data_IF_016753860027
#
_entry.id   IF_016753860027
#
_cell.length_a   1.000
_cell.length_b   1.000
_cell.length_c   1.000
_cell.angle_alpha   90.00
_cell.angle_beta   90.00
_cell.angle_gamma   90.00
#
_symmetry.space_group_name_H-M   'P 1'
#
loop_
_entity.id
_entity.type
_entity.pdbx_description
1 polymer ?
#
# COMPACT_ATOMS: atom_id res chain seq x y z
N UNK A 1 -29.19 -38.38 -43.66
CA UNK A 1 -30.04 -39.18 -44.07
C UNK A 1 -31.32 -39.07 -44.11
N UNK A 2 -32.17 -39.08 -45.23
CA UNK A 2 -33.12 -38.67 -45.22
C UNK A 2 -34.11 -40.34 -44.52
N UNK A 3 -34.86 -39.50 -43.21
CA UNK A 3 -35.82 -40.42 -42.60
C UNK A 3 -36.95 -41.00 -43.51
N UNK A 4 -36.97 -42.28 -44.44
CA UNK A 4 -37.33 -42.71 -44.68
C UNK A 4 -38.32 -43.60 -44.18
N UNK A 5 -39.57 -42.79 -43.40
CA UNK A 5 -40.67 -43.52 -42.61
C UNK A 5 -41.71 -44.31 -43.25
N UNK A 6 -41.22 -45.22 -43.61
CA UNK A 6 -41.95 -46.03 -44.55
C UNK A 6 -43.52 -46.05 -43.71
N UNK A 7 -44.68 -45.03 -44.26
CA UNK A 7 -46.09 -45.61 -43.93
C UNK A 7 -46.39 -46.89 -44.49
N UNK A 8 -47.07 -48.12 -43.34
CA UNK A 8 -46.86 -49.30 -44.10
C UNK A 8 -47.47 -50.12 -45.42
N UNK A 9 -47.49 -50.99 -45.81
CA UNK A 9 -48.27 -51.55 -47.18
C UNK A 9 -49.53 -51.41 -47.28
N UNK A 10 -50.57 -50.92 -46.56
CA UNK A 10 -51.91 -51.05 -46.53
C UNK A 10 -52.39 -50.33 -45.43
N UNK A 11 -52.66 -48.61 -45.53
CA UNK A 11 -53.67 -47.61 -45.93
C UNK A 11 -53.76 -47.30 -44.20
N UNK A 12 -53.38 -48.06 -42.88
CA UNK A 12 -52.92 -47.37 -41.55
C UNK A 12 -51.84 -46.66 -41.53
N UNK A 13 -51.27 -45.10 -41.19
CA UNK A 13 -50.60 -44.89 -40.20
C UNK A 13 -51.10 -44.86 -39.10
N UNK A 14 -50.72 -45.85 -37.97
CA UNK A 14 -50.78 -45.88 -36.51
C UNK A 14 -50.61 -45.24 -35.72
N UNK A 15 -49.58 -44.31 -35.13
CA UNK A 15 -49.20 -42.88 -34.83
C UNK A 15 -48.74 -42.13 -35.15
N UNK A 16 -49.08 -40.93 -34.42
CA UNK A 16 -48.75 -39.36 -34.77
C UNK A 16 -47.52 -39.39 -34.92
N UNK A 17 -46.86 -38.93 -35.85
CA UNK A 17 -44.92 -38.43 -36.06
C UNK A 17 -44.74 -37.32 -35.56
N UNK A 18 -43.90 -37.70 -34.64
CA UNK A 18 -43.29 -36.14 -34.02
C UNK A 18 -42.35 -36.08 -34.39
N UNK A 19 -41.97 -34.92 -34.54
CA UNK A 19 -40.69 -34.25 -35.29
C UNK A 19 -40.33 -33.37 -34.52
N UNK A 20 -38.69 -32.82 -34.70
CA UNK A 20 -38.37 -31.97 -34.29
C UNK A 20 -38.20 -30.76 -34.69
N UNK A 21 -38.29 -29.95 -33.67
CA UNK A 21 -37.82 -28.33 -35.23
C UNK A 21 -36.82 -28.20 -36.13
N UNK A 22 -35.50 -29.17 -35.94
CA UNK A 22 -34.82 -29.38 -36.99
C UNK A 22 -35.49 -30.09 -38.38
N UNK A 23 -36.57 -31.27 -37.82
CA UNK A 23 -37.18 -31.65 -39.31
C UNK A 23 -38.21 -30.88 -39.90
N UNK A 24 -38.10 -29.84 -40.09
CA UNK A 24 -39.02 -28.60 -40.89
C UNK A 24 -39.03 -28.82 -42.45
N UNK A 25 -38.40 -29.97 -43.25
CA UNK A 25 -38.81 -29.75 -44.74
C UNK A 25 -38.99 -31.14 -44.69
N UNK A 26 -40.78 -31.19 -45.16
CA UNK A 26 -40.79 -32.41 -45.22
C UNK A 26 -41.56 -32.73 -47.18
N UNK A 27 -41.51 -33.86 -47.75
CA UNK A 27 -42.24 -34.05 -48.80
C UNK A 27 -43.14 -35.37 -48.68
N UNK A 28 -44.05 -35.23 -49.25
CA UNK A 28 -45.13 -36.39 -49.50
C UNK A 28 -44.98 -36.99 -50.46
N UNK A 29 -45.09 -38.01 -50.63
CA UNK A 29 -45.01 -39.01 -52.19
C UNK A 29 -46.75 -39.82 -51.97
N UNK A 30 -47.41 -39.64 -52.62
CA UNK A 30 -48.50 -40.26 -53.02
C UNK A 30 -48.46 -40.88 -54.19
N UNK A 31 -49.61 -42.47 -54.65
CA UNK A 31 -49.77 -42.98 -56.26
C UNK A 31 -51.66 -42.95 -55.41
N UNK A 32 -52.22 -42.55 -56.57
CA UNK A 32 -53.37 -43.17 -57.07
C UNK A 32 -53.86 -44.64 -57.60
N UNK A 33 -54.49 -45.26 -57.33
CA UNK A 33 -55.05 -46.46 -58.10
C UNK A 33 -55.81 -46.64 -58.85
N UNK A 34 -55.97 -46.44 -60.49
CA UNK A 34 -56.95 -46.61 -61.12
C UNK A 34 -57.09 -47.59 -62.25
N UNK A 35 -57.67 -48.94 -61.81
CA UNK A 35 -57.52 -49.76 -62.78
C UNK A 35 -58.28 -49.61 -64.15
N UNK A 36 -59.01 -48.35 -64.53
CA UNK A 36 -59.53 -48.02 -66.24
C UNK A 36 -58.50 -47.13 -66.76
N UNK A 37 -58.05 -46.47 -65.89
CA UNK A 37 -57.37 -45.15 -66.72
C UNK A 37 -56.20 -44.89 -66.17
N UNK A 38 -54.73 -45.52 -65.67
CA UNK A 38 -53.89 -44.97 -64.61
C UNK A 38 -53.36 -44.18 -64.86
N UNK A 39 -53.31 -43.41 -66.07
CA UNK A 39 -52.49 -42.22 -66.27
C UNK A 39 -53.37 -41.36 -66.55
N UNK A 40 -54.57 -41.12 -65.92
CA UNK A 40 -55.41 -39.47 -65.80
C UNK A 40 -56.26 -39.64 -64.48
N UNK A 41 -55.06 -40.06 -63.36
CA UNK A 41 -55.65 -39.54 -61.94
C UNK A 41 -55.21 -38.03 -61.73
N UNK A 42 -55.68 -37.32 -60.96
CA UNK A 42 -55.47 -36.11 -60.60
C UNK A 42 -55.18 -36.21 -59.33
N UNK A 43 -54.59 -35.32 -58.29
CA UNK A 43 -54.50 -35.24 -57.04
C UNK A 43 -54.74 -33.75 -56.33
N UNK A 44 -55.42 -33.25 -55.43
CA UNK A 44 -55.56 -32.42 -54.51
C UNK A 44 -54.77 -32.60 -53.41
N UNK A 45 -54.04 -32.07 -52.79
CA UNK A 45 -53.72 -31.68 -51.25
C UNK A 45 -53.69 -30.78 -50.71
N UNK A 46 -53.72 -30.72 -49.63
CA UNK A 46 -53.64 -29.22 -48.21
C UNK A 46 -53.01 -29.88 -47.23
N UNK A 47 -52.27 -28.66 -46.45
CA UNK A 47 -51.71 -28.84 -45.16
C UNK A 47 -52.23 -28.17 -44.14
N UNK A 48 -52.91 -28.61 -43.46
CA UNK A 48 -54.03 -28.23 -42.81
C UNK A 48 -53.26 -27.74 -41.74
N UNK A 49 -53.20 -26.63 -40.88
CA UNK A 49 -52.57 -25.45 -39.66
C UNK A 49 -51.57 -25.32 -40.67
N UNK A 50 -51.21 -24.65 -42.10
CA UNK A 50 -50.44 -23.86 -42.78
C UNK A 50 -51.51 -23.42 -43.92
N UNK A 51 -52.32 -23.95 -44.50
CA UNK A 51 -52.93 -23.46 -45.72
C UNK A 51 -54.49 -23.78 -45.29
N UNK A 52 -55.13 -23.11 -45.83
CA UNK A 52 -56.86 -22.86 -45.54
C UNK A 52 -57.74 -23.52 -46.97
N UNK A 53 -57.03 -23.89 -47.72
CA UNK A 53 -57.60 -24.23 -48.89
C UNK A 53 -56.51 -25.48 -49.87
N UNK A 54 -57.29 -26.28 -50.66
CA UNK A 54 -57.06 -27.26 -51.22
C UNK A 54 -56.04 -27.08 -52.50
N UNK A 55 -55.21 -27.63 -52.62
CA UNK A 55 -54.07 -27.09 -54.15
C UNK A 55 -55.01 -27.13 -55.54
N UNK A 56 -54.66 -26.61 -56.46
CA UNK A 56 -55.04 -26.83 -57.74
C UNK A 56 -55.10 -28.34 -58.26
N UNK A 57 -56.07 -28.84 -58.82
CA UNK A 57 -55.77 -30.00 -59.40
C UNK A 57 -54.41 -30.07 -60.48
N UNK A 58 -53.59 -31.53 -59.78
CA UNK A 58 -52.38 -31.41 -60.34
C UNK A 58 -51.93 -33.19 -61.00
N UNK A 59 -51.22 -33.50 -61.75
CA UNK A 59 -50.45 -34.59 -61.90
C UNK A 59 -49.62 -35.01 -61.08
N UNK A 60 -49.05 -34.15 -60.05
CA UNK A 60 -47.81 -34.45 -59.48
C UNK A 60 -48.15 -35.37 -58.49
N UNK A 61 -47.33 -36.11 -58.29
CA UNK A 61 -47.58 -37.20 -57.12
C UNK A 61 -46.57 -36.86 -55.83
N UNK A 62 -45.80 -35.61 -55.83
CA UNK A 62 -45.28 -35.22 -54.47
C UNK A 62 -45.59 -33.81 -53.89
N UNK A 63 -45.82 -33.22 -53.29
CA UNK A 63 -45.79 -32.40 -52.35
C UNK A 63 -44.79 -32.10 -51.22
N UNK A 64 -43.85 -31.19 -51.22
CA UNK A 64 -43.07 -30.24 -50.31
C UNK A 64 -43.32 -29.56 -50.23
N UNK A 65 -42.99 -29.00 -48.45
CA UNK A 65 -43.30 -28.17 -47.73
C UNK A 65 -42.02 -27.87 -47.07
N UNK A 66 -41.41 -26.68 -46.97
CA UNK A 66 -39.98 -26.24 -46.31
C UNK A 66 -40.50 -25.30 -45.47
N UNK A 67 -39.82 -25.25 -44.54
CA UNK A 67 -39.31 -24.35 -43.05
C UNK A 67 -40.59 -24.09 -42.63
N UNK A 68 -41.76 -25.32 -42.50
CA UNK A 68 -42.98 -25.76 -41.89
C UNK A 68 -42.11 -24.75 -40.27
N UNK A 69 -43.40 -24.08 -39.70
CA UNK A 69 -43.32 -23.80 -38.18
C UNK A 69 -43.49 -24.87 -36.77
N UNK A 70 -42.90 -24.34 -36.17
CA UNK A 70 -43.42 -25.40 -34.81
C UNK A 70 -45.06 -25.42 -34.59
N UNK A 71 -45.75 -26.65 -34.56
CA UNK A 71 -46.74 -26.76 -34.78
C UNK A 71 -47.56 -28.29 -35.07
N UNK A 72 -48.99 -28.17 -35.37
CA UNK A 72 -49.50 -29.68 -35.17
C UNK A 72 -50.08 -29.20 -36.53
N UNK A 73 -50.00 -30.39 -37.58
CA UNK A 73 -50.31 -30.32 -38.60
C UNK A 73 -50.81 -31.72 -39.48
N UNK A 74 -51.72 -31.39 -40.24
CA UNK A 74 -52.52 -32.37 -40.59
C UNK A 74 -52.56 -32.33 -42.48
N UNK A 75 -51.35 -33.69 -42.88
CA UNK A 75 -51.64 -33.39 -44.45
C UNK A 75 -53.08 -33.76 -45.12
N UNK A 76 -53.59 -33.46 -45.80
CA UNK A 76 -54.72 -34.64 -46.16
C UNK A 76 -54.64 -34.36 -47.74
N UNK A 77 -55.13 -35.34 -48.48
CA UNK A 77 -54.95 -35.95 -50.05
C UNK A 77 -56.07 -36.03 -50.58
N UNK A 78 -56.70 -36.22 -51.73
CA UNK A 78 -57.68 -36.85 -52.00
C UNK A 78 -57.35 -37.17 -53.28
N UNK A 79 -57.66 -38.06 -54.64
CA UNK A 79 -57.56 -38.00 -55.71
C UNK A 79 -58.90 -38.39 -56.83
N UNK A 80 -58.70 -37.62 -58.06
CA UNK A 80 -59.69 -38.11 -58.94
C UNK A 80 -59.35 -38.54 -60.34
N UNK A 81 -60.58 -39.19 -60.51
CA UNK A 81 -60.63 -40.16 -61.85
C UNK A 81 -60.53 -39.54 -62.78
N UNK A 82 -60.86 -39.98 -64.35
CA UNK A 82 -61.50 -38.75 -65.47
C UNK A 82 -62.82 -38.55 -64.99
N UNK A 83 -63.41 -39.16 -64.68
CA UNK A 83 -64.94 -38.62 -64.61
C UNK A 83 -65.22 -37.48 -63.38
N UNK A 84 -64.17 -36.95 -62.91
CA UNK A 84 -64.09 -35.83 -61.77
C UNK A 84 -64.54 -36.54 -60.25
N UNK A 85 -64.52 -37.96 -60.37
CA UNK A 85 -65.07 -38.33 -59.04
C UNK A 85 -63.72 -38.62 -57.54
N UNK A 86 -64.01 -37.86 -56.86
CA UNK A 86 -62.96 -37.94 -55.48
C UNK A 86 -63.12 -39.01 -54.93
N UNK A 87 -62.15 -39.70 -54.64
CA UNK A 87 -61.39 -40.87 -53.32
C UNK A 87 -61.99 -39.57 -52.02
N UNK A 88 -62.47 -41.01 -51.54
CA UNK A 88 -62.28 -40.59 -49.52
C UNK A 88 -60.89 -39.98 -49.12
N UNK A 89 -60.94 -38.78 -48.48
CA UNK A 89 -60.12 -38.16 -48.12
C UNK A 89 -59.22 -38.78 -46.92
N UNK A 90 -57.57 -39.09 -47.20
CA UNK A 90 -56.72 -39.72 -46.69
C UNK A 90 -55.90 -38.48 -45.95
N UNK A 91 -55.55 -38.80 -44.71
CA UNK A 91 -55.29 -38.12 -44.04
C UNK A 91 -54.09 -38.36 -43.06
N UNK A 92 -52.68 -37.51 -42.72
CA UNK A 92 -51.50 -37.86 -41.93
C UNK A 92 -51.55 -36.93 -41.44
N UNK A 93 -51.14 -37.34 -39.99
CA UNK A 93 -51.01 -36.47 -38.61
C UNK A 93 -49.40 -36.25 -37.89
N UNK A 94 -49.30 -35.17 -38.22
CA UNK A 94 -47.53 -35.10 -37.37
C UNK A 94 -47.91 -33.54 -36.80
N UNK A 95 -46.61 -33.71 -35.84
CA UNK A 95 -46.36 -32.49 -34.65
C UNK A 95 -44.93 -31.84 -35.18
N UNK A 96 -44.72 -30.37 -35.07
CA UNK A 96 -43.15 -30.20 -34.93
C UNK A 96 -43.13 -29.53 -33.89
N UNK A 97 -42.28 -30.48 -32.99
CA UNK A 97 -41.93 -29.41 -31.34
C UNK A 97 -41.27 -28.26 -31.28
N UNK A 98 -41.53 -27.25 -30.68
CA UNK A 98 -40.78 -26.35 -30.41
C UNK A 98 -39.44 -25.89 -30.06
N UNK A 99 -38.33 -25.29 -30.29
CA UNK A 99 -37.16 -25.22 -29.62
C UNK A 99 -37.03 -24.97 -28.02
N UNK A 100 -36.24 -25.45 -27.48
CA UNK A 100 -36.52 -25.62 -25.99
C UNK A 100 -35.90 -24.01 -25.65
N UNK A 101 -35.33 -23.64 -26.25
CA UNK A 101 -34.84 -21.99 -26.28
C UNK A 101 -36.02 -21.03 -26.41
N UNK A 102 -37.09 -21.31 -26.53
CA UNK A 102 -37.84 -20.59 -26.99
C UNK A 102 -38.96 -20.41 -25.84
N UNK A 103 -39.18 -22.05 -25.11
CA UNK A 103 -39.80 -21.98 -23.92
C UNK A 103 -39.36 -20.60 -22.79
N UNK A 104 -40.75 -20.30 -21.89
CA UNK A 104 -40.38 -19.87 -21.06
C UNK A 104 -39.45 -19.71 -20.26
N UNK A 105 -39.26 -21.32 -19.22
CA UNK A 105 -38.11 -21.43 -18.29
C UNK A 105 -36.53 -21.42 -18.97
N UNK A 106 -36.27 -21.95 -20.01
CA UNK A 106 -34.89 -21.48 -20.54
C UNK A 106 -34.75 -19.90 -20.94
N UNK A 107 -35.85 -18.76 -20.95
CA UNK A 107 -35.61 -17.13 -21.07
C UNK A 107 -35.19 -16.86 -19.77
N UNK A 108 -35.97 -17.28 -18.49
CA UNK A 108 -36.11 -17.24 -16.99
C UNK A 108 -35.00 -17.53 -16.88
N UNK A 109 -34.53 -18.64 -16.92
CA UNK A 109 -32.86 -19.17 -16.74
C UNK A 109 -31.89 -18.32 -17.42
N UNK A 110 -31.71 -17.90 -18.45
CA UNK A 110 -30.79 -17.04 -18.74
C UNK A 110 -30.69 -15.59 -18.52
N UNK A 111 -32.33 -15.25 -17.92
CA UNK A 111 -32.33 -13.76 -17.19
C UNK A 111 -31.72 -13.81 -15.99
N UNK A 112 -32.16 -15.43 -15.23
CA UNK A 112 -31.88 -15.31 -13.25
C UNK A 112 -29.69 -15.38 -13.73
N UNK A 113 -29.37 -16.16 -14.34
CA UNK A 113 -27.95 -16.35 -14.85
C UNK A 113 -27.08 -14.71 -14.93
N UNK A 114 -27.90 -13.78 -15.55
CA UNK A 114 -27.29 -12.93 -16.12
C UNK A 114 -27.40 -11.92 -15.22
N UNK A 115 -28.34 -11.67 -14.04
CA UNK A 115 -28.66 -11.40 -12.64
C UNK A 115 -27.70 -11.93 -11.91
N UNK A 116 -27.25 -13.15 -11.30
CA UNK A 116 -26.21 -13.49 -10.62
C UNK A 116 -25.10 -13.15 -11.21
N UNK A 117 -24.44 -13.30 -12.12
CA UNK A 117 -23.43 -13.06 -12.61
C UNK A 117 -22.71 -11.50 -12.62
N UNK A 118 -23.87 -10.73 -12.49
CA UNK A 118 -23.60 -9.07 -12.14
C UNK A 118 -23.62 -8.94 -10.74
N UNK A 119 -24.43 -9.68 -10.20
CA UNK A 119 -23.96 -9.77 -8.12
C UNK A 119 -23.19 -10.37 -8.08
N UNK A 120 -22.54 -11.14 -8.82
CA UNK A 120 -20.76 -12.10 -8.84
C UNK A 120 -19.92 -11.06 -8.53
N UNK A 121 -19.46 -10.24 -10.41
CA UNK A 121 -19.20 -8.92 -10.37
C UNK A 121 -19.20 -7.90 -9.28
N UNK A 122 -20.35 -7.56 -8.81
CA UNK A 122 -20.91 -6.34 -7.79
C UNK A 122 -19.75 -6.93 -6.26
N UNK A 123 -20.06 -8.48 -6.05
CA UNK A 123 -19.81 -9.12 -4.67
C UNK A 123 -18.48 -8.67 -4.97
N UNK A 124 -17.17 -9.03 -6.20
CA UNK A 124 -15.80 -8.98 -6.10
C UNK A 124 -15.24 -7.77 -6.19
N UNK A 125 -16.35 -6.63 -7.02
CA UNK A 125 -16.01 -4.99 -6.93
C UNK A 125 -15.97 -4.08 -5.08
N UNK A 126 -17.11 -4.87 -4.40
CA UNK A 126 -16.96 -4.73 -3.06
C UNK A 126 -16.12 -5.16 -2.43
N UNK A 127 -15.68 -6.30 -2.45
CA UNK A 127 -14.06 -7.17 -1.76
C UNK A 127 -13.17 -6.26 -1.59
N UNK A 128 -13.03 -6.09 -3.22
CA UNK A 128 -11.66 -5.26 -3.74
C UNK A 128 -11.47 -3.40 -3.24
N UNK A 129 -12.86 -3.17 -2.99
CA UNK A 129 -12.57 -1.53 -2.30
C UNK A 129 -12.72 -1.88 -0.74
N UNK A 130 -13.21 -2.68 -0.07
CA UNK A 130 -13.16 -3.10 1.24
C UNK A 130 -11.63 -3.47 1.42
N UNK A 131 -10.69 -4.03 0.77
CA UNK A 131 -8.95 -4.47 0.96
C UNK A 131 -8.64 -3.16 0.54
N UNK A 132 -8.80 -2.63 -0.25
CA UNK A 132 -7.66 -1.48 -0.62
C UNK A 132 -7.83 -0.20 0.50
N UNK A 133 -9.43 -0.47 1.00
CA UNK A 133 -9.92 0.62 2.79
C UNK A 133 -9.03 0.00 3.80
N UNK A 134 -8.82 -0.68 4.04
CA UNK A 134 -7.89 -1.72 4.87
C UNK A 134 -6.46 -1.16 4.61
N UNK A 135 -5.99 -1.68 3.75
CA UNK A 135 -4.66 -1.49 3.22
C UNK A 135 -4.38 0.21 3.55
N UNK A 136 -5.29 1.42 2.83
CA UNK A 136 -5.36 2.65 3.46
C UNK A 136 -5.15 2.46 5.17
N UNK A 137 -5.83 2.04 5.85
CA UNK A 137 -5.78 1.90 6.98
C UNK A 137 -4.83 1.95 8.17
N UNK A 138 -4.34 0.68 7.47
CA UNK A 138 -2.74 -0.09 7.98
C UNK A 138 -2.24 0.96 7.76
N UNK A 139 -1.66 1.41 6.49
CA UNK A 139 -0.52 2.04 5.97
C UNK A 139 -0.55 3.64 6.95
N UNK A 140 -1.69 4.47 7.30
CA UNK A 140 -1.94 5.35 7.83
C UNK A 140 -1.74 5.28 9.68
N UNK A 141 -2.04 3.59 10.16
CA UNK A 141 -1.51 3.69 11.05
C UNK A 141 -0.34 3.56 11.67
N UNK A 142 0.59 2.52 10.73
CA UNK A 142 1.96 2.65 10.71
C UNK A 142 2.30 3.90 10.25
N UNK A 143 1.86 4.71 9.83
CA UNK A 143 2.52 6.50 9.41
C UNK A 143 2.38 7.10 11.04
N UNK A 144 1.06 6.84 11.55
CA UNK A 144 1.51 7.52 12.51
C UNK A 144 2.10 7.07 14.01
N UNK A 145 2.31 5.81 13.77
CA UNK A 145 3.28 4.76 14.92
C UNK A 145 4.47 5.53 14.00
N UNK A 146 5.10 5.67 13.16
CA UNK A 146 6.72 6.17 12.83
C UNK A 146 6.49 7.92 13.35
N UNK A 147 5.93 8.77 13.17
CA UNK A 147 5.89 10.05 13.88
C UNK A 147 5.63 9.97 15.25
N UNK A 148 5.12 8.98 15.82
CA UNK A 148 4.88 8.99 17.22
C UNK A 148 6.31 8.46 17.95
N UNK A 149 6.87 7.37 17.22
CA UNK A 149 8.02 7.01 17.61
C UNK A 149 9.47 8.10 17.57
N UNK A 150 8.96 8.99 16.46
CA UNK A 150 10.20 9.94 16.24
C UNK A 150 9.98 10.80 16.92
N UNK A 151 8.65 11.80 17.24
CA UNK A 151 8.75 12.35 18.44
C UNK A 151 8.92 11.41 19.97
N UNK A 152 8.97 10.47 20.11
CA UNK A 152 9.22 9.96 21.35
C UNK A 152 10.91 10.06 21.24
N UNK A 153 11.25 9.93 20.00
CA UNK A 153 12.98 10.03 20.13
C UNK A 153 13.34 10.94 20.33
N UNK A 154 12.81 11.79 19.86
CA UNK A 154 12.94 14.06 19.53
C UNK A 154 12.82 14.23 21.69
N UNK A 155 11.61 13.72 22.08
CA UNK A 155 11.54 14.05 23.34
C UNK A 155 12.25 13.43 24.61
N UNK A 156 13.29 11.54 24.19
CA UNK A 156 14.29 11.44 24.49
C UNK A 156 15.51 11.66 24.13
N UNK A 157 16.00 12.55 23.24
CA UNK A 157 16.73 13.73 22.20
C UNK A 157 16.96 14.81 23.29
N UNK A 158 15.94 15.27 23.99
CA UNK A 158 16.06 16.63 25.20
C UNK A 158 16.38 15.92 26.28
N UNK A 159 17.42 16.27 26.61
CA UNK A 159 17.66 16.04 28.73
C UNK A 159 16.94 16.44 29.47
N UNK A 160 15.90 15.65 30.00
CA UNK A 160 14.94 16.17 30.99
C UNK A 160 15.24 17.15 31.71
N UNK A 161 16.54 17.36 32.34
CA UNK A 161 17.41 17.29 33.53
C UNK A 161 17.35 18.71 32.94
N UNK A 162 18.35 19.15 31.66
CA UNK A 162 18.37 20.48 31.42
C UNK A 162 17.35 21.27 31.30
N UNK A 163 16.12 20.87 30.30
CA UNK A 163 15.20 21.67 30.54
C UNK A 163 14.55 22.00 31.56
N UNK A 164 14.42 20.95 32.86
CA UNK A 164 14.09 21.77 34.43
C UNK A 164 14.68 22.81 34.59
N UNK A 165 16.68 22.39 34.94
CA UNK A 165 17.69 23.73 35.30
C UNK A 165 17.25 24.45 34.44
N UNK A 166 17.13 24.36 33.02
CA UNK A 166 16.59 25.74 32.27
C UNK A 166 15.79 26.72 32.81
N UNK A 167 14.67 25.99 32.78
CA UNK A 167 13.23 26.97 33.29
C UNK A 167 13.18 27.06 34.62
N UNK A 168 14.20 26.56 35.46
CA UNK A 168 14.12 26.95 36.85
C UNK A 168 14.90 28.38 37.14
N UNK A 169 16.25 28.13 36.08
CA UNK A 169 17.11 29.72 36.34
C UNK A 169 16.31 30.71 35.53
N UNK A 170 15.56 30.65 34.74
CA UNK A 170 14.64 31.48 33.97
C UNK A 170 13.66 32.19 35.20
N UNK A 171 13.28 31.03 35.76
CA UNK A 171 12.09 31.00 36.79
C UNK A 171 13.02 32.31 38.18
N UNK A 172 14.06 31.85 38.30
CA UNK A 172 14.45 32.55 39.26
C UNK A 172 14.66 33.82 38.94
N UNK A 173 15.02 34.56 37.82
CA UNK A 173 15.45 35.71 37.15
C UNK A 173 14.17 36.61 37.29
N UNK A 174 12.55 35.71 37.02
CA UNK A 174 11.56 36.54 37.15
C UNK A 174 11.10 37.04 38.53
N UNK A 175 11.97 35.96 39.40
CA UNK A 175 11.67 36.23 40.76
C UNK A 175 12.12 36.90 41.47
N UNK A 176 13.76 37.66 40.75
CA UNK A 176 14.31 38.64 41.12
C UNK A 176 14.11 40.45 40.43
N UNK A 177 13.42 40.27 39.54
CA UNK A 177 12.75 41.53 38.48
C UNK A 177 13.04 40.97 37.66
N UNK A 178 14.55 40.85 37.12
CA UNK A 178 15.09 40.58 35.86
C UNK A 178 14.68 40.48 34.89
N UNK A 179 13.50 41.08 34.33
CA UNK A 179 12.44 40.67 33.02
C UNK A 179 13.40 41.03 31.31
N UNK A 180 14.88 41.41 31.80
CA UNK A 180 15.39 41.56 30.42
C UNK A 180 16.53 40.64 30.41
N UNK A 181 17.18 40.41 31.07
CA UNK A 181 17.56 38.95 31.23
C UNK A 181 17.39 37.87 30.87
N UNK A 182 15.57 37.81 31.83
CA UNK A 182 14.71 36.62 31.78
C UNK A 182 14.16 35.98 29.97
N UNK A 183 13.85 37.44 29.84
CA UNK A 183 13.37 37.57 28.21
C UNK A 183 14.43 37.25 27.08
N UNK A 184 15.68 37.30 27.40
CA UNK A 184 17.09 36.66 26.52
C UNK A 184 17.10 35.42 26.44
N UNK A 185 16.93 35.15 27.88
CA UNK A 185 16.88 33.40 28.16
C UNK A 185 16.12 32.71 27.34
N UNK A 186 14.71 33.16 27.55
CA UNK A 186 14.17 32.54 27.16
C UNK A 186 13.57 32.40 25.93
N UNK A 187 14.35 33.66 24.84
CA UNK A 187 14.22 33.50 23.46
C UNK A 187 15.34 32.69 23.30
N UNK A 188 16.51 32.45 23.66
CA UNK A 188 17.72 31.64 23.47
C UNK A 188 17.07 29.89 23.70
N UNK A 189 16.32 29.76 24.66
CA UNK A 189 15.91 28.40 24.72
C UNK A 189 14.93 27.96 23.68
N UNK A 190 14.21 28.66 23.73
CA UNK A 190 13.15 28.67 22.36
C UNK A 190 13.77 28.72 20.68
N UNK A 191 14.71 29.51 20.58
CA UNK A 191 15.51 29.16 19.25
C UNK A 191 16.56 27.43 20.02
N UNK A 192 17.08 27.23 20.52
CA UNK A 192 17.77 25.98 20.76
C UNK A 192 16.58 24.85 20.23
N UNK A 193 15.76 25.46 20.67
CA UNK A 193 14.54 23.85 21.22
C UNK A 193 13.93 23.75 19.64
N UNK A 194 13.58 25.16 19.07
CA UNK A 194 13.59 24.98 17.48
C UNK A 194 14.62 23.66 16.49
N UNK A 195 15.87 24.57 16.64
CA UNK A 195 16.93 24.19 15.83
C UNK A 195 17.41 22.42 16.49
N UNK A 196 17.01 22.03 17.45
CA UNK A 196 17.17 20.64 17.98
C UNK A 196 15.78 19.89 17.47
N UNK A 197 14.51 20.24 17.04
CA UNK A 197 13.76 20.11 16.39
C UNK A 197 13.91 20.11 15.16
N UNK A 198 14.38 21.20 14.28
CA UNK A 198 15.08 20.83 12.87
C UNK A 198 15.93 20.12 12.23
N UNK A 199 16.83 19.81 13.41
CA UNK A 199 17.98 19.76 12.90
C UNK A 199 18.04 18.27 13.19
N UNK A 200 17.08 17.77 14.17
CA UNK A 200 16.76 16.18 13.77
C UNK A 200 16.10 15.49 12.96
N UNK A 201 15.51 16.28 12.26
CA UNK A 201 14.57 16.01 11.14
C UNK A 201 15.85 15.52 9.40
N UNK A 202 16.84 16.37 9.89
CA UNK A 202 17.68 16.33 8.91
C UNK A 202 18.93 14.86 9.01
N UNK A 203 19.14 14.27 7.56
CA UNK A 203 20.11 13.19 8.32
C UNK A 203 21.38 13.94 8.56
N UNK A 204 21.79 15.04 8.49
CA UNK A 204 23.04 15.74 8.35
C UNK A 204 23.23 17.51 8.26
N UNK A 205 23.98 17.47 9.43
CA UNK A 205 23.64 19.06 9.11
C UNK A 205 25.11 19.68 9.09
N UNK A 206 25.38 21.07 8.21
CA UNK A 206 26.89 21.17 8.47
C UNK A 206 27.26 21.57 9.62
N UNK A 207 28.75 21.64 9.82
CA UNK A 207 29.33 22.10 11.05
C UNK A 207 29.40 23.59 11.39
N UNK A 208 28.79 24.89 10.89
CA UNK A 208 28.59 26.22 11.09
C UNK A 208 27.03 25.73 11.79
N UNK A 209 25.95 25.24 11.39
CA UNK A 209 24.70 24.72 12.06
C UNK A 209 24.98 24.07 12.94
N UNK A 210 25.98 23.36 13.69
CA UNK A 210 26.28 22.37 14.69
C UNK A 210 26.91 23.52 16.08
N UNK A 211 27.94 24.15 15.32
CA UNK A 211 28.69 25.01 16.22
C UNK A 211 27.11 26.17 16.51
N UNK A 212 26.56 26.63 15.55
CA UNK A 212 25.65 27.44 16.28
C UNK A 212 24.91 27.24 17.00
N UNK A 213 24.05 25.70 16.93
CA UNK A 213 23.00 25.06 17.94
C UNK A 213 23.93 24.58 19.73
N UNK A 214 25.19 24.34 19.70
CA UNK A 214 26.34 23.90 20.36
C UNK A 214 26.78 25.62 21.39
N UNK A 215 26.65 26.67 20.28
CA UNK A 215 27.16 28.07 21.38
C UNK A 215 25.34 28.40 21.92
N UNK A 216 24.18 28.00 21.10
CA UNK A 216 23.06 27.84 22.01
C UNK A 216 22.93 27.16 23.39
N UNK A 217 23.25 26.12 23.45
CA UNK A 217 23.13 25.03 24.38
C UNK A 217 24.29 25.17 25.18
N UNK A 218 25.34 25.47 25.46
CA UNK A 218 26.56 26.08 26.08
C UNK A 218 25.99 27.04 26.51
N UNK A 219 25.50 28.31 26.06
CA UNK A 219 25.26 29.57 27.20
C UNK A 219 23.56 29.65 28.25
N UNK A 220 22.78 28.57 27.66
CA UNK A 220 22.20 27.50 28.53
C UNK A 220 22.22 27.57 30.03
N UNK A 221 23.39 26.47 29.61
CA UNK A 221 23.85 25.36 30.67
C UNK A 221 24.73 26.17 31.55
N UNK A 222 25.61 27.02 30.69
CA UNK A 222 26.69 28.37 31.52
C UNK A 222 26.23 28.90 32.57
N UNK A 223 24.90 29.70 32.08
CA UNK A 223 23.44 30.29 32.65
C UNK A 223 22.65 29.47 33.88
N UNK A 224 22.35 27.75 33.44
CA UNK A 224 22.03 27.21 34.48
C UNK A 224 22.57 26.76 35.87
N UNK A 225 24.23 26.64 35.98
CA UNK A 225 24.87 26.54 36.50
C UNK A 225 25.68 27.55 36.93
N UNK A 226 25.06 28.67 36.83
CA UNK A 226 25.62 30.08 37.69
C UNK A 226 27.00 30.23 37.21
N UNK A 227 27.81 30.88 35.69
CA UNK A 227 28.69 30.83 35.26
C UNK A 227 29.96 29.53 36.04
N UNK A 228 29.63 28.49 36.43
CA UNK A 228 30.57 27.69 37.35
C UNK A 228 31.90 27.39 36.03
N UNK A 229 31.82 27.52 34.98
CA UNK A 229 32.77 27.37 33.83
C UNK A 229 32.69 28.29 32.36
N UNK A 230 33.64 28.28 31.86
CA UNK A 230 33.56 29.13 30.83
C UNK A 230 34.00 28.00 29.11
N UNK A 231 33.79 28.60 28.09
CA UNK A 231 33.51 27.61 27.14
C UNK A 231 34.36 28.91 25.62
N UNK A 232 35.23 27.81 24.72
CA UNK A 232 35.62 28.30 23.15
C UNK A 232 35.27 27.65 22.45
N UNK A 233 35.07 28.07 21.48
CA UNK A 233 34.67 27.21 20.29
C UNK A 233 35.37 27.66 19.04
N UNK A 234 36.10 26.90 18.47
CA UNK A 234 37.23 27.13 17.21
C UNK A 234 36.86 25.89 16.15
N UNK A 235 37.16 26.92 15.18
CA UNK A 235 36.74 26.25 13.87
C UNK A 235 37.95 26.60 12.69
N UNK A 236 38.40 25.45 11.69
CA UNK A 236 39.68 26.16 10.97
C UNK A 236 38.33 26.62 9.65
N UNK A 237 38.73 27.33 9.00
CA UNK A 237 37.71 27.98 7.34
C UNK A 237 37.42 26.93 6.88
N UNK A 238 37.79 25.42 6.85
CA UNK A 238 37.44 24.67 5.91
C UNK A 238 36.24 23.36 6.49
N UNK A 239 36.60 23.72 7.71
CA UNK A 239 35.81 22.94 8.74
C UNK A 239 34.14 23.58 8.83
N UNK A 240 33.65 24.28 8.71
CA UNK A 240 32.88 24.96 8.26
C UNK A 240 31.74 24.17 7.49
N UNK A 241 32.26 23.76 5.75
CA UNK A 241 31.64 23.12 4.90
C UNK A 241 31.38 21.41 5.48
N UNK A 242 31.94 21.07 6.54
CA UNK A 242 31.59 19.58 6.74
C UNK A 242 30.29 19.07 7.12
N UNK A 243 29.70 17.92 6.47
CA UNK A 243 28.28 17.77 6.90
C UNK A 243 28.70 16.58 7.81
N UNK A 244 27.30 16.94 9.07
CA UNK A 244 28.02 15.93 10.22
C UNK A 244 26.30 15.71 10.90
N UNK A 245 26.78 14.14 11.25
CA UNK A 245 25.38 14.54 11.87
C UNK A 245 24.65 15.27 13.35
N UNK A 246 23.46 16.11 13.09
CA UNK A 246 23.24 16.86 14.04
C UNK A 246 23.11 16.48 15.70
N UNK A 247 23.47 17.18 16.23
CA UNK A 247 23.67 17.13 17.75
C UNK A 247 25.15 16.06 17.91
N UNK A 248 25.90 15.71 17.02
CA UNK A 248 27.10 15.09 17.14
C UNK A 248 27.91 15.41 18.96
N UNK A 249 28.15 17.10 19.05
CA UNK A 249 29.15 17.19 19.69
C UNK A 249 29.02 17.60 20.87
N UNK A 250 27.58 17.59 20.81
CA UNK A 250 26.66 18.09 22.51
C UNK A 250 26.78 16.87 23.25
N UNK A 251 26.78 15.87 22.92
CA UNK A 251 26.80 14.68 24.11
C UNK A 251 28.03 14.89 24.97
N UNK A 252 29.19 15.00 24.63
CA UNK A 252 30.24 15.19 25.29
C UNK A 252 30.64 16.44 25.20
N UNK A 253 29.93 17.34 25.23
CA UNK A 253 29.96 18.45 25.69
C UNK A 253 29.25 18.41 27.04
N UNK A 254 28.04 18.36 27.33
CA UNK A 254 27.00 17.72 28.32
C UNK A 254 27.93 16.78 29.32
N UNK A 255 28.68 15.32 28.70
CA UNK A 255 29.08 15.37 30.17
C UNK A 255 30.53 15.88 30.44
N UNK A 256 30.95 16.45 29.52
CA UNK A 256 32.00 17.25 30.31
C UNK A 256 32.08 18.36 31.60
N UNK A 257 30.49 19.02 31.21
CA UNK A 257 30.10 19.67 31.81
C UNK A 257 29.16 18.99 33.53
N UNK A 258 28.81 18.36 32.81
CA UNK A 258 27.59 17.62 34.05
C UNK A 258 28.74 16.66 35.25
N UNK A 259 30.01 16.26 34.20
CA UNK A 259 30.76 15.07 35.34
C UNK A 259 31.99 15.61 35.25
N UNK A 260 32.53 16.76 34.36
CA UNK A 260 34.09 16.93 34.80
C UNK A 260 34.00 18.31 35.82
N UNK A 261 33.09 19.63 34.87
CA UNK A 261 33.44 20.95 35.70
C UNK A 261 32.36 21.14 36.80
N UNK A 262 31.32 20.75 36.92
CA UNK A 262 30.06 21.07 37.70
C UNK A 262 30.63 20.09 38.96
N UNK A 263 31.02 18.96 39.09
CA UNK A 263 31.81 18.57 40.53
C UNK A 263 33.49 19.06 40.60
N UNK A 264 34.22 20.20 40.07
CA UNK A 264 35.17 20.53 39.78
C UNK A 264 34.52 22.09 40.95
N UNK A 265 33.82 22.50 40.92
CA UNK A 265 33.21 24.02 41.84
C UNK A 265 33.87 25.36 41.20
N UNK A 266 34.52 25.26 40.47
CA UNK A 266 35.66 26.36 39.58
C UNK A 266 36.24 26.28 38.68
N UNK A 267 36.63 27.11 38.11
CA UNK A 267 37.66 27.59 36.97
C UNK A 267 37.40 26.54 35.94
N UNK A 268 36.12 26.09 35.54
CA UNK A 268 35.73 25.08 34.94
C UNK A 268 36.09 25.77 32.80
N UNK A 269 36.82 24.84 32.14
CA UNK A 269 37.35 25.44 31.02
C UNK A 269 36.45 24.11 29.87
N UNK A 270 35.63 24.61 29.58
CA UNK A 270 35.47 23.27 27.62
C UNK A 270 36.43 24.36 26.33
N UNK A 271 36.90 23.43 25.50
CA UNK A 271 37.11 23.79 24.61
C UNK A 271 36.91 23.04 23.26
N UNK A 272 35.98 23.32 22.13
CA UNK A 272 35.59 22.33 21.46
C UNK A 272 36.49 23.35 20.18
N UNK A 273 37.11 22.26 19.24
CA UNK A 273 37.89 22.61 18.18
C UNK A 273 37.62 21.51 17.19
N UNK A 274 36.63 22.27 16.28
CA UNK A 274 36.86 21.64 14.59
C UNK A 274 38.04 21.86 13.81
N UNK A 275 38.50 20.89 13.60
CA UNK A 275 39.86 20.72 12.57
C UNK A 275 40.03 20.22 11.25
N UNK A 276 40.08 20.54 10.08
CA UNK A 276 40.01 20.18 8.84
C UNK A 276 41.65 19.00 8.63
N UNK A 277 41.70 18.23 8.15
CA UNK A 277 42.68 17.78 7.90
C UNK A 277 43.01 16.21 6.90
N UNK A 278 43.72 15.97 5.76
CA UNK A 278 43.78 15.23 5.22
C UNK A 278 42.22 14.35 4.59
N UNK A 279 41.29 15.28 4.45
CA UNK A 279 39.75 14.87 3.94
C UNK A 279 39.35 13.97 4.87
N UNK A 280 39.51 14.47 6.59
CA UNK A 280 38.96 14.17 7.80
C UNK A 280 38.76 15.58 8.54
N UNK A 281 37.59 15.59 9.29
CA UNK A 281 37.16 16.34 9.93
C UNK A 281 37.63 15.64 11.29
N UNK A 282 38.05 16.31 12.17
CA UNK A 282 38.85 16.09 13.69
C UNK A 282 37.99 17.09 14.57
N UNK A 283 37.19 16.55 15.63
CA UNK A 283 36.64 17.31 16.50
C UNK A 283 36.92 16.51 17.91
N UNK A 284 37.57 17.52 18.24
CA UNK A 284 38.13 17.87 19.73
C UNK A 284 37.07 18.23 20.82
N UNK A 285 36.73 17.74 21.75
CA UNK A 285 35.94 18.31 22.81
C UNK A 285 37.36 18.14 24.25
N UNK A 286 37.56 19.23 25.04
CA UNK A 286 38.47 19.08 25.77
C UNK A 286 37.73 19.48 27.34
N UNK A 287 37.90 19.32 28.06
CA UNK A 287 37.65 19.81 29.58
C UNK A 287 38.66 19.66 30.67
N UNK A 288 38.56 20.65 31.76
CA UNK A 288 39.57 20.56 32.66
C UNK A 288 39.08 20.01 33.95
N UNK A 289 37.85 19.16 33.99
CA UNK A 289 37.09 18.64 35.06
C UNK A 289 38.00 17.79 35.94
N UNK A 290 36.96 16.77 36.60
CA UNK A 290 37.92 16.14 37.64
C UNK A 290 38.19 15.04 37.13
N UNK A 291 38.08 14.86 35.59
CA UNK A 291 38.70 13.02 34.89
C UNK A 291 38.07 12.45 35.50
N UNK A 292 38.02 11.52 34.34
CA UNK A 292 36.63 10.94 34.41
C UNK A 292 36.84 9.68 35.31
N UNK A 293 37.87 9.05 36.19
CA UNK A 293 38.56 8.13 37.02
C UNK A 293 37.89 8.76 38.11
N UNK A 294 37.96 9.90 38.69
CA UNK A 294 36.92 10.78 39.43
C UNK A 294 35.52 10.80 39.66
N UNK A 295 35.01 10.80 38.24
CA UNK A 295 33.80 11.26 38.33
C UNK A 295 33.19 9.59 38.17
N UNK A 296 33.80 8.75 37.94
CA UNK A 296 33.02 7.62 38.06
C UNK A 296 32.90 6.79 39.08
N UNK A 297 33.95 7.42 40.25
CA UNK A 297 33.73 7.44 41.99
C UNK A 297 32.32 7.75 42.42
N UNK A 298 32.09 9.47 41.95
CA UNK A 298 31.49 10.05 42.31
C UNK A 298 29.64 9.34 41.67
N UNK A 299 29.79 8.94 40.78
CA UNK A 299 29.01 8.33 39.85
C UNK A 299 28.12 6.93 40.63
N UNK A 300 29.30 6.23 41.11
CA UNK A 300 28.85 4.85 41.65
C UNK A 300 28.41 5.01 43.13
N UNK A 301 28.72 6.29 43.59
CA UNK A 301 28.16 6.44 44.99
C UNK A 301 26.91 7.33 45.20
N UNK A 302 26.12 7.51 43.69
CA UNK A 302 24.50 7.52 43.35
C UNK A 302 24.30 7.40 42.68
N UNK A 303 22.73 6.69 43.56
CA UNK A 303 22.10 5.50 43.51
C UNK A 303 20.77 5.20 42.27
N UNK A 304 20.51 6.53 41.43
CA UNK A 304 19.81 6.60 41.15
C UNK A 304 19.91 7.74 39.84
N UNK A 305 21.10 7.30 38.77
CA UNK A 305 21.23 7.73 37.40
C UNK A 305 21.28 6.77 36.11
N UNK A 306 20.25 7.28 35.34
CA UNK A 306 20.31 7.00 33.72
C UNK A 306 21.48 6.31 33.20
N UNK A 307 21.54 5.09 32.80
CA UNK A 307 22.54 4.71 31.85
C UNK A 307 22.73 5.84 30.56
N UNK A 308 23.91 5.96 30.04
CA UNK A 308 24.44 6.64 29.07
C UNK A 308 23.79 6.49 28.00
N UNK A 309 22.84 6.63 27.54
CA UNK A 309 22.07 6.58 26.66
C UNK A 309 22.49 7.08 25.28
N UNK A 310 22.85 8.72 25.70
CA UNK A 310 23.25 9.67 25.04
C UNK A 310 24.49 9.09 24.31
N UNK A 311 25.29 8.62 24.91
CA UNK A 311 26.93 8.26 24.18
C UNK A 311 26.70 6.63 23.56
N UNK A 312 25.58 6.27 23.54
CA UNK A 312 25.69 5.20 22.65
C UNK A 312 25.22 5.14 21.47
N UNK A 313 24.23 6.49 21.37
CA UNK A 313 23.32 6.92 20.41
C UNK A 313 24.33 7.75 19.35
N UNK A 314 25.33 8.05 20.36
CA UNK A 314 26.10 8.63 19.33
C UNK A 314 27.10 8.15 18.43
N UNK A 315 27.62 6.85 19.45
CA UNK A 315 28.58 5.85 18.41
C UNK A 315 28.43 5.23 17.60
N UNK A 316 26.71 4.93 17.51
CA UNK A 316 26.15 3.90 16.52
C UNK A 316 25.76 4.84 15.34
N UNK A 317 26.13 6.52 15.62
CA UNK A 317 25.68 7.06 14.32
C UNK A 317 26.65 7.47 13.84
N UNK A 318 28.20 7.67 14.41
CA UNK A 318 29.45 8.25 14.20
C UNK A 318 29.94 6.77 13.50
N UNK A 319 29.39 5.42 13.49
CA UNK A 319 29.95 3.88 12.77
C UNK A 319 28.86 4.14 12.12
N UNK A 320 27.51 4.51 11.57
CA UNK A 320 27.08 4.32 10.58
C UNK A 320 27.78 5.01 9.20
N UNK A 321 28.49 5.89 9.10
CA UNK A 321 28.79 7.36 8.53
C UNK A 321 30.79 6.90 8.45
N UNK A 322 30.95 6.35 9.15
CA UNK A 322 32.43 5.66 9.13
C UNK A 322 32.61 4.45 8.63
N UNK A 323 32.33 3.93 7.28
CA UNK A 323 31.82 3.05 6.44
C UNK A 323 33.43 2.47 6.62
N UNK A 324 34.72 2.16 6.89
CA UNK A 324 35.86 2.18 7.47
C UNK A 324 36.02 1.32 8.37
N UNK A 325 35.52 1.14 9.02
CA UNK A 325 36.08 0.05 10.37
C UNK A 325 37.12 0.46 11.48
N UNK A 326 37.08 1.85 11.20
CA UNK A 326 38.15 2.60 12.48
C UNK A 326 37.25 3.05 13.27
N UNK A 327 38.02 2.52 15.01
CA UNK A 327 37.41 3.52 15.81
C UNK A 327 37.04 5.34 15.52
N UNK A 328 35.85 5.42 15.48
CA UNK A 328 35.61 6.65 15.22
C UNK A 328 35.92 7.94 16.32
N UNK A 329 36.19 7.33 17.85
CA UNK A 329 35.87 7.79 19.00
C UNK A 329 37.00 7.26 19.97
N UNK A 330 38.27 8.25 20.50
CA UNK A 330 39.20 8.14 21.12
C UNK A 330 38.96 9.20 22.73
N UNK A 331 38.98 8.84 23.72
CA UNK A 331 39.17 9.20 25.00
C UNK A 331 40.62 9.18 25.23
N UNK A 332 40.97 10.68 25.54
CA UNK A 332 42.38 10.60 26.39
C UNK A 332 42.15 11.27 28.18
N UNK A 333 42.60 10.66 28.71
CA UNK A 333 42.88 11.48 30.11
C UNK A 333 44.18 12.47 30.24
N UNK A 334 43.57 13.83 31.02
CA UNK A 334 44.81 14.20 30.75
C UNK A 334 45.48 14.46 32.35
N UNK A 335 46.28 14.09 32.02
CA UNK A 335 47.18 14.05 33.94
C UNK A 335 48.34 15.17 33.58
N UNK A 336 48.26 15.46 35.37
CA UNK A 336 50.05 16.06 35.25
C UNK A 336 51.05 15.52 35.36
N UNK A 337 52.26 16.35 35.34
CA UNK A 337 53.56 15.49 35.63
C UNK A 337 53.64 14.62 36.81
N UNK A 338 52.72 14.57 37.96
CA UNK A 338 52.36 14.06 39.28
C UNK A 338 50.77 12.99 38.95
N UNK A 339 50.75 12.61 37.83
CA UNK A 339 49.92 11.31 37.47
C UNK A 339 48.57 12.03 37.79
N UNK A 340 48.09 13.34 38.74
CA UNK A 340 46.73 14.24 38.84
C UNK A 340 45.91 14.17 37.93
N UNK A 341 44.44 14.01 38.01
CA UNK A 341 43.50 14.30 36.39
C UNK A 341 43.85 15.67 36.29
N UNK A 342 44.12 16.15 35.46
CA UNK A 342 43.91 17.88 34.53
C UNK A 342 42.81 18.09 33.74
N UNK A 343 41.97 16.76 33.39
CA UNK A 343 41.00 16.95 32.28
C UNK A 343 40.68 15.42 31.24
N UNK A 344 39.87 15.77 30.26
CA UNK A 344 39.80 14.83 29.36
C UNK A 344 39.57 15.37 28.11
N UNK A 345 39.61 15.10 27.22
CA UNK A 345 40.26 15.45 26.18
C UNK A 345 39.39 14.02 25.05
N UNK A 346 37.96 14.08 24.46
CA UNK A 346 37.01 13.69 23.74
C UNK A 346 37.78 13.42 22.11
N UNK A 347 38.41 12.96 21.36
CA UNK A 347 38.47 13.43 19.79
C UNK A 347 37.76 12.39 18.93
N UNK A 348 36.70 12.74 18.41
CA UNK A 348 36.03 12.28 17.31
C UNK A 348 36.79 12.50 16.18
N UNK A 349 36.92 11.77 15.29
CA UNK A 349 37.12 11.34 13.42
C UNK A 349 35.80 10.92 12.71
N UNK A 350 35.66 11.99 11.86
CA UNK A 350 34.58 12.22 11.09
C UNK A 350 35.34 11.73 9.25
N UNK A 351 35.05 11.02 8.52
CA UNK A 351 35.59 10.81 7.60
C UNK A 351 34.74 11.38 6.39
N UNK A 352 35.07 12.11 5.17
CA UNK A 352 34.18 12.46 4.42
C UNK A 352 33.74 11.41 3.44
N UNK A 353 32.79 10.73 2.59
CA UNK A 353 32.25 10.55 1.78
C UNK A 353 32.53 11.10 0.83
N UNK A 354 33.49 11.28 -0.25
CA UNK A 354 33.62 11.45 -1.51
C UNK A 354 32.60 10.57 -1.99
N UNK A 355 32.02 10.98 -3.23
CA UNK A 355 30.52 10.76 -3.55
C UNK A 355 30.20 9.34 -3.85
#
# INVERSE_FOLDING_TARGET
TPLHTFVSDWGQVRDTLVLTYQQNHLSFEFVGIDMLSPGKVMYQWMLEGSEETWSPLSRQTAATYSNIKPGVYTFRIRASNEDGIFSDDQSVHFEILAPFWQKTWFKAAVIAGAVFFLALIFYFRLQAVKRKERERTVRLVLEKDVIELEQKALRLQMNPHFIFNTLNSIQGLIATQDAKTARLYLSKFSKLMRETLENSREALVSVEEEISALTHYLDLEKFSYEQVFDYSIEADDDAHMFMIPPLLVQPFAENAIIHGLIPKGGDGKLTVRFISKDDKLLIEVEDNGVGRKKASEIKSQKTNYHKSTGLQVTQERLDMINNNGEPSIEFIDLQDDQNQPLGTLVRLTVYTSED
#
